data_IF_133774558984
#
_entry.id   IF_133774558984
#
_cell.length_a   1.000
_cell.length_b   1.000
_cell.length_c   1.000
_cell.angle_alpha   90.00
_cell.angle_beta   90.00
_cell.angle_gamma   90.00
#
_symmetry.space_group_name_H-M   'P 1'
#
loop_
_entity.id
_entity.type
_entity.pdbx_description
1 polymer ?
#
# COMPACT_ATOMS: atom_id res chain seq x y z
N UNK A 1 -4.02 -28.75 2.37
CA UNK A 1 -4.16 -27.23 1.48
C UNK A 1 -3.74 -26.70 3.05
N UNK A 2 -4.17 -26.95 4.21
CA UNK A 2 -3.40 -25.77 5.23
C UNK A 2 -2.00 -25.61 5.57
N UNK A 3 -1.11 -26.56 5.41
CA UNK A 3 0.36 -26.52 5.09
C UNK A 3 0.81 -25.85 3.78
N UNK A 4 0.36 -26.22 2.71
CA UNK A 4 0.54 -25.17 1.77
C UNK A 4 0.17 -23.51 2.02
N UNK A 5 -0.57 -23.08 2.43
CA UNK A 5 -0.89 -21.75 2.40
C UNK A 5 -0.29 -21.26 3.41
N UNK A 6 0.14 -21.63 4.89
CA UNK A 6 1.32 -21.05 5.35
C UNK A 6 2.72 -20.95 5.06
N UNK A 7 3.11 -21.63 3.89
CA UNK A 7 4.28 -21.20 3.21
C UNK A 7 4.35 -19.87 2.53
N UNK A 8 3.35 -19.73 2.11
CA UNK A 8 3.28 -18.35 1.43
C UNK A 8 3.75 -17.26 2.28
N UNK A 9 4.90 -16.72 1.89
CA UNK A 9 5.11 -14.98 2.31
C UNK A 9 4.04 -14.14 2.12
N UNK A 10 4.42 -13.59 3.31
CA UNK A 10 3.16 -12.42 3.26
C UNK A 10 3.97 -10.83 2.33
N UNK A 11 5.07 -10.86 2.02
CA UNK A 11 5.83 -10.33 1.35
C UNK A 11 5.70 -10.10 -0.04
N UNK A 12 4.75 -11.16 -0.37
CA UNK A 12 4.08 -11.60 -1.82
C UNK A 12 3.28 -10.65 -1.97
N UNK A 13 2.63 -10.21 -1.03
CA UNK A 13 1.74 -8.51 -1.01
C UNK A 13 2.09 -7.82 -2.13
N UNK A 14 3.37 -7.38 -2.01
CA UNK A 14 4.10 -6.44 -2.57
C UNK A 14 4.41 -6.40 -4.27
N UNK A 15 4.79 -8.17 -4.27
CA UNK A 15 4.22 -8.29 -6.04
C UNK A 15 3.45 -8.25 -6.20
N UNK A 16 2.18 -8.32 -5.99
CA UNK A 16 0.94 -8.63 -6.33
C UNK A 16 0.33 -6.93 -6.77
N UNK A 17 0.83 -6.54 -5.96
CA UNK A 17 0.90 -4.80 -6.17
C UNK A 17 1.39 -4.73 -7.06
N UNK A 18 2.97 -5.01 -7.40
CA UNK A 18 3.45 -4.47 -8.74
C UNK A 18 2.92 -4.78 -9.75
N UNK A 19 2.66 -5.80 -9.99
CA UNK A 19 1.63 -6.96 -11.00
C UNK A 19 0.89 -5.85 -11.16
N UNK A 20 -0.58 -5.64 -10.68
CA UNK A 20 -1.70 -4.78 -10.78
C UNK A 20 -1.54 -3.46 -10.85
N UNK A 21 -0.16 -2.57 -10.65
CA UNK A 21 -0.10 -1.52 -11.00
C UNK A 21 0.42 -1.49 -12.23
N UNK A 22 1.58 -2.06 -12.49
CA UNK A 22 1.79 -2.40 -14.31
C UNK A 22 1.16 -2.96 -15.10
N UNK A 23 0.41 -3.80 -14.85
CA UNK A 23 -0.95 -4.22 -15.67
C UNK A 23 -1.77 -2.96 -16.01
N UNK A 24 -2.18 -2.21 -15.00
CA UNK A 24 -2.78 -0.58 -15.30
C UNK A 24 -1.86 0.71 -15.85
N UNK A 25 -0.74 -0.11 -16.07
CA UNK A 25 0.30 1.10 -17.13
C UNK A 25 -0.11 1.01 -18.17
N UNK A 26 -0.02 -0.77 -18.46
CA UNK A 26 0.34 -0.83 -19.91
C UNK A 26 -0.99 -1.34 -20.73
N UNK A 27 -2.22 -0.28 -19.97
CA UNK A 27 -3.77 -0.96 -20.14
C UNK A 27 -3.71 -1.06 -21.96
N UNK A 28 -2.73 -0.18 -22.76
CA UNK A 28 -2.81 0.11 -24.22
C UNK A 28 -2.81 -1.88 -24.74
N UNK A 29 -1.84 -2.64 -24.46
CA UNK A 29 -1.69 -3.69 -24.51
C UNK A 29 -2.28 -4.89 -23.95
N UNK A 30 -3.80 -4.85 -24.57
CA UNK A 30 -4.96 -5.47 -23.63
C UNK A 30 -4.92 -6.60 -23.40
N UNK A 31 -3.84 -7.61 -24.30
CA UNK A 31 -3.63 -9.06 -23.65
C UNK A 31 -2.71 -9.24 -22.51
N UNK A 32 -1.87 -8.42 -22.62
CA UNK A 32 -1.19 -8.54 -22.22
C UNK A 32 -0.85 -7.71 -20.59
N UNK A 33 -1.68 -6.69 -20.51
CA UNK A 33 -2.33 -6.41 -19.29
C UNK A 33 -3.40 -7.17 -18.50
N UNK A 34 -4.06 -7.95 -19.24
CA UNK A 34 -5.35 -9.25 -19.14
C UNK A 34 -4.26 -10.05 -18.47
N UNK A 35 -3.33 -10.74 -19.10
CA UNK A 35 -2.45 -11.78 -18.65
C UNK A 35 -1.50 -11.40 -17.09
N UNK A 36 -1.09 -10.40 -17.20
CA UNK A 36 -0.52 -9.86 -15.77
C UNK A 36 -1.56 -10.20 -14.77
N UNK A 37 -2.52 -9.31 -14.74
CA UNK A 37 -3.45 -9.16 -14.12
C UNK A 37 -4.52 -10.08 -13.05
N UNK A 38 -4.21 -10.92 -14.44
CA UNK A 38 -4.94 -12.45 -13.72
C UNK A 38 -4.03 -12.72 -12.86
N UNK A 39 -2.64 -13.11 -13.07
CA UNK A 39 -1.15 -13.72 -12.30
C UNK A 39 -1.74 -12.87 -11.50
N UNK A 40 -1.52 -11.34 -10.90
CA UNK A 40 -1.86 -10.80 -10.10
C UNK A 40 -2.93 -11.25 -9.04
N UNK A 41 -4.19 -11.57 -9.42
CA UNK A 41 -5.32 -11.89 -9.33
C UNK A 41 -5.20 -13.28 -8.45
N UNK A 42 -4.02 -14.08 -9.23
CA UNK A 42 -4.45 -15.46 -8.47
C UNK A 42 -3.40 -15.49 -6.86
N UNK A 43 -1.82 -14.38 -7.35
CA UNK A 43 -1.29 -14.18 -6.20
C UNK A 43 -2.34 -13.55 -4.65
N UNK A 44 -3.48 -12.68 -5.03
CA UNK A 44 -3.54 -12.35 -4.21
C UNK A 44 -4.92 -12.82 -3.57
N UNK A 45 -6.01 -14.10 -4.54
CA UNK A 45 -6.14 -14.69 -4.38
C UNK A 45 -5.46 -15.87 -2.93
N UNK A 46 -4.47 -16.30 -3.38
CA UNK A 46 -2.99 -17.01 -2.39
C UNK A 46 -3.10 -16.27 -1.23
N UNK A 47 -2.75 -14.72 -1.00
CA UNK A 47 -2.77 -14.25 -0.10
C UNK A 47 -4.09 -14.13 0.76
N UNK A 48 -5.31 -14.32 0.58
CA UNK A 48 -6.70 -14.30 0.75
C UNK A 48 -6.77 -15.51 1.77
N UNK A 49 -6.39 -16.42 0.69
CA UNK A 49 -5.95 -17.86 1.44
C UNK A 49 -5.59 -18.04 2.74
N UNK A 50 -4.35 -17.72 2.06
CA UNK A 50 -3.62 -17.38 3.74
C UNK A 50 -4.08 -17.23 4.93
N UNK A 51 -4.53 -15.31 4.74
CA UNK A 51 -5.52 -14.92 6.04
C UNK A 51 -6.83 -15.78 7.10
N UNK A 52 -7.29 -16.58 5.73
CA UNK A 52 -8.47 -17.24 6.60
C UNK A 52 -7.77 -18.87 7.34
N UNK A 53 -6.88 -19.13 6.03
CA UNK A 53 -6.54 -20.53 7.22
C UNK A 53 -5.31 -20.56 7.59
N UNK A 54 -4.58 -19.82 7.40
CA UNK A 54 -3.44 -19.72 8.61
C UNK A 54 -2.96 -18.20 8.76
N UNK A 55 -3.79 -17.85 9.57
CA UNK A 55 -4.09 -17.07 10.65
C UNK A 55 -3.42 -16.47 11.84
N UNK A 56 -2.69 -17.69 12.83
CA UNK A 56 -1.96 -17.53 13.45
C UNK A 56 -0.26 -17.31 12.91
N UNK A 57 0.30 -17.80 11.69
CA UNK A 57 1.20 -18.00 11.35
C UNK A 57 1.03 -16.20 11.16
N UNK A 58 -0.16 -15.64 10.19
CA UNK A 58 -0.18 -13.95 9.87
C UNK A 58 0.38 -13.74 11.31
N UNK A 59 -0.08 -13.88 12.13
CA UNK A 59 -0.20 -13.30 13.28
C UNK A 59 1.30 -13.12 13.95
N UNK A 60 1.98 -14.26 14.25
CA UNK A 60 3.33 -14.39 14.31
C UNK A 60 4.48 -13.79 13.34
N UNK A 61 3.89 -13.37 12.03
CA UNK A 61 4.63 -12.88 11.19
C UNK A 61 4.68 -10.87 11.37
N UNK A 62 3.66 -10.75 11.42
CA UNK A 62 2.91 -9.58 12.24
C UNK A 62 3.68 -8.94 13.08
N UNK A 63 4.25 -9.77 13.65
CA UNK A 63 5.53 -9.26 14.94
C UNK A 63 6.45 -8.59 14.75
N UNK A 64 6.76 -9.08 13.21
CA UNK A 64 8.37 -8.16 12.90
C UNK A 64 7.74 -7.09 12.07
N UNK A 65 8.42 -5.71 12.46
CA UNK A 65 7.57 -4.48 11.39
C UNK A 65 7.87 -4.46 10.27
N UNK A 66 9.04 -5.07 9.92
CA UNK A 66 9.40 -4.90 8.50
C UNK A 66 8.47 -5.80 7.42
N UNK A 67 8.21 -6.68 7.90
CA UNK A 67 6.90 -7.83 7.54
C UNK A 67 5.50 -7.10 7.95
N UNK A 68 5.38 -6.44 9.29
CA UNK A 68 4.19 -5.81 9.06
C UNK A 68 3.84 -4.67 8.34
N UNK A 69 5.15 -3.83 7.86
CA UNK A 69 4.85 -2.46 7.25
C UNK A 69 4.34 -2.78 5.23
N UNK A 70 5.25 -3.96 5.17
CA UNK A 70 5.32 -4.43 3.91
C UNK A 70 3.85 -5.01 3.62
N UNK A 71 3.48 -5.74 4.35
CA UNK A 71 2.03 -6.15 4.65
C UNK A 71 1.04 -5.44 4.02
N UNK A 72 1.15 -3.75 4.13
CA UNK A 72 0.20 -2.84 4.43
C UNK A 72 -0.08 -2.76 2.03
N UNK A 73 0.59 -3.40 1.61
CA UNK A 73 0.74 -2.91 0.11
C UNK A 73 -0.79 -4.35 -0.18
N UNK A 74 -1.06 -5.09 0.72
CA UNK A 74 -1.91 -6.22 0.62
C UNK A 74 -3.18 -5.37 0.31
N UNK A 75 -3.42 -4.25 0.91
CA UNK A 75 -4.48 -3.46 1.00
C UNK A 75 -4.37 -2.18 -0.39
N UNK A 76 -3.20 -1.87 -0.65
CA UNK A 76 -2.81 -0.97 -1.54
C UNK A 76 -3.73 -1.96 -2.99
N UNK A 77 -3.24 -3.32 -3.31
CA UNK A 77 -3.32 -4.14 -4.06
C UNK A 77 -5.31 -4.56 -4.15
N UNK A 78 -5.68 -4.44 -2.92
CA UNK A 78 -7.35 -4.90 -3.26
C UNK A 78 -7.92 -3.47 -3.49
N UNK A 79 -7.38 -2.42 -3.33
CA UNK A 79 -7.59 -1.15 -4.14
C UNK A 79 -8.08 -1.73 -5.77
N UNK A 80 -6.47 -1.94 -6.26
CA UNK A 80 -6.14 -2.14 -7.44
C UNK A 80 -7.21 -3.71 -8.35
N UNK A 81 -7.26 -4.17 -7.06
CA UNK A 81 -8.41 -5.39 -7.78
C UNK A 81 -9.54 -5.31 -8.13
N UNK A 82 -10.06 -4.11 -6.88
CA UNK A 82 -11.89 -3.99 -6.66
C UNK A 82 -12.00 -2.84 -8.01
N UNK A 83 -11.08 -2.44 -7.89
CA UNK A 83 -11.43 -1.48 -9.44
C UNK A 83 -11.84 -1.86 -10.68
N UNK A 84 -11.27 -2.95 -11.10
CA UNK A 84 -11.74 -3.91 -12.52
C UNK A 84 -12.65 -4.97 -12.19
N UNK A 85 -13.11 -4.92 -11.29
CA UNK A 85 -14.61 -6.06 -10.63
C UNK A 85 -15.86 -5.18 -11.72
N UNK A 86 -16.86 -5.90 -12.20
CA UNK A 86 -17.65 -5.64 -12.90
C UNK A 86 -19.02 -5.40 -11.85
N UNK A 87 -18.31 -4.24 -11.31
CA UNK A 87 -19.43 -3.77 -10.04
C UNK A 87 -20.08 -2.30 -10.79
N UNK A 88 -21.70 -2.35 -10.28
CA UNK A 88 -22.09 -1.31 -10.14
C UNK A 88 -21.31 -0.06 -9.36
N UNK A 89 -21.73 0.83 -9.72
CA UNK A 89 -20.97 2.12 -9.15
C UNK A 89 -21.63 2.07 -8.01
N UNK A 90 -22.73 2.36 -7.15
CA UNK A 90 -22.58 1.73 -5.90
C UNK A 90 -22.14 0.23 -4.87
N UNK A 91 -21.95 -0.54 -5.96
CA UNK A 91 -21.03 -1.18 -5.14
C UNK A 91 -19.70 -0.87 -4.99
N UNK A 92 -19.18 -0.43 -6.17
CA UNK A 92 -17.90 0.43 -5.86
C UNK A 92 -17.44 0.58 -5.06
N UNK A 93 -18.23 1.88 -4.79
CA UNK A 93 -18.34 3.03 -4.14
C UNK A 93 -18.24 2.45 -2.50
N UNK A 94 -19.04 1.54 -2.09
CA UNK A 94 -19.09 0.59 -0.93
C UNK A 94 -17.53 -0.02 -0.61
N UNK A 95 -17.49 -0.80 -2.02
CA UNK A 95 -15.98 -1.62 -1.33
C UNK A 95 -14.82 -0.76 -1.54
N UNK A 96 -15.02 0.48 -2.34
CA UNK A 96 -13.58 1.79 -1.70
C UNK A 96 -14.00 2.37 -0.60
N UNK A 97 -14.78 2.17 0.30
CA UNK A 97 -15.42 3.07 1.83
C UNK A 97 -14.51 1.97 2.40
N UNK A 98 -15.12 0.39 2.55
CA UNK A 98 -14.74 -0.54 3.50
C UNK A 98 -13.45 -0.87 3.42
N UNK A 99 -12.48 -0.91 1.90
CA UNK A 99 -10.99 -1.25 1.89
C UNK A 99 -10.41 -0.19 2.88
N UNK A 100 -10.65 1.59 2.85
CA UNK A 100 -10.27 2.47 3.25
C UNK A 100 -10.50 2.18 4.67
N UNK A 101 -11.48 1.72 5.36
CA UNK A 101 -11.91 1.92 6.60
C UNK A 101 -11.00 1.01 7.01
N UNK A 102 -10.97 -0.32 6.59
CA UNK A 102 -9.99 -1.67 6.60
C UNK A 102 -7.92 -1.19 6.37
N UNK A 103 -7.85 0.00 6.13
CA UNK A 103 -6.90 0.29 5.91
C UNK A 103 -6.42 1.43 6.81
N UNK A 104 -7.33 2.19 7.16
CA UNK A 104 -7.27 3.08 8.36
C UNK A 104 -6.93 2.37 9.75
N UNK A 105 -7.60 1.12 9.79
CA UNK A 105 -7.76 0.20 11.27
C UNK A 105 -6.54 -0.01 10.85
N UNK A 106 -6.10 -0.32 9.88
CA UNK A 106 -4.33 -1.37 9.91
C UNK A 106 -3.47 -0.71 10.28
N UNK A 107 -3.49 0.92 9.85
CA UNK A 107 -2.65 1.93 10.24
C UNK A 107 -2.90 2.03 11.62
N UNK A 108 -4.07 2.07 12.77
CA UNK A 108 -4.13 2.23 13.63
C UNK A 108 -3.65 1.14 14.22
N UNK A 109 -3.81 -0.36 14.40
CA UNK A 109 -3.22 -1.14 14.83
C UNK A 109 -1.57 -1.28 14.73
N UNK A 110 -0.97 -0.55 13.34
CA UNK A 110 0.14 -1.00 12.91
C UNK A 110 0.95 0.29 14.25
N UNK A 111 0.21 1.06 14.90
CA UNK A 111 0.77 2.55 14.79
C UNK A 111 0.74 2.43 16.62
N UNK A 112 -0.31 1.83 16.89
CA UNK A 112 -0.13 1.18 18.75
C UNK A 112 0.45 0.34 18.80
N UNK A 113 0.95 -0.44 17.95
CA UNK A 113 2.26 -1.71 18.03
C UNK A 113 3.56 -1.47 18.34
N UNK A 114 3.65 -0.56 17.08
CA UNK A 114 5.00 0.06 16.66
C UNK A 114 6.15 1.20 17.03
N UNK A 115 4.11 2.33 17.33
CA UNK A 115 5.15 3.57 17.93
C UNK A 115 5.24 3.63 18.96
N UNK A 116 4.70 2.71 19.76
CA UNK A 116 4.85 2.80 21.24
C UNK A 116 5.50 1.36 21.65
N UNK A 117 7.14 1.84 22.37
CA UNK A 117 7.62 2.83 22.39
C UNK A 117 8.20 3.19 20.90
N UNK A 118 8.83 4.19 20.77
CA UNK A 118 9.04 4.39 19.16
C UNK A 118 10.78 4.10 19.65
N UNK A 119 11.27 3.02 18.63
CA UNK A 119 12.71 3.01 18.78
C UNK A 119 13.25 3.17 17.63
N UNK A 120 14.76 3.65 17.27
CA UNK A 120 14.87 3.78 15.55
C UNK A 120 15.13 2.82 14.86
N UNK A 121 15.74 1.39 15.76
CA UNK A 121 15.94 0.12 15.21
C UNK A 121 14.74 -0.52 14.53
N UNK A 122 13.11 0.06 14.84
CA UNK A 122 12.20 -0.67 14.15
C UNK A 122 11.42 0.57 12.70
N UNK A 123 12.25 1.38 12.58
CA UNK A 123 11.72 2.62 11.42
C UNK A 123 12.60 1.94 10.41
N UNK A 124 11.76 1.71 8.80
CA UNK A 124 12.65 0.80 7.80
C UNK A 124 11.97 1.75 6.86
N UNK A 125 12.44 2.21 5.65
CA UNK A 125 11.55 2.80 4.76
C UNK A 125 10.57 1.70 4.07
N UNK A 126 9.90 0.86 4.60
CA UNK A 126 8.75 0.19 4.48
C UNK A 126 7.51 0.72 4.95
N UNK A 127 8.07 1.89 6.13
CA UNK A 127 6.91 2.53 7.32
C UNK A 127 6.40 3.51 6.03
N UNK A 128 6.68 4.13 4.69
CA UNK A 128 5.66 4.62 3.82
C UNK A 128 4.65 3.49 3.47
N UNK A 129 5.14 2.57 3.17
CA UNK A 129 3.90 1.76 2.63
C UNK A 129 2.73 1.90 3.57
N UNK A 130 2.70 1.98 4.80
CA UNK A 130 1.40 2.05 5.54
C UNK A 130 1.08 3.80 5.73
N UNK A 131 1.87 4.79 6.08
CA UNK A 131 1.74 5.54 6.08
C UNK A 131 1.53 6.80 4.66
N UNK A 132 1.47 6.31 3.50
CA UNK A 132 1.35 7.06 2.37
C UNK A 132 0.50 6.24 1.58
N UNK A 133 0.57 5.18 1.57
CA UNK A 133 0.18 3.80 0.88
C UNK A 133 -1.58 4.19 0.95
N UNK A 134 -2.26 4.41 1.38
CA UNK A 134 -3.42 4.74 1.38
C UNK A 134 -3.66 5.84 0.29
N UNK A 135 -3.12 7.23 -0.48
CA UNK A 135 -2.66 7.38 -1.48
C UNK A 135 -3.12 6.46 -2.56
N UNK A 136 -3.22 5.69 -2.66
CA UNK A 136 -3.85 4.57 -3.91
C UNK A 136 -5.11 4.51 -4.04
N UNK A 137 -5.67 4.57 -2.51
CA UNK A 137 -7.32 4.85 -2.95
C UNK A 137 -7.48 6.10 -4.31
N UNK A 138 -6.62 7.38 -3.97
CA UNK A 138 -7.25 8.22 -5.29
C UNK A 138 -7.20 7.86 -6.55
N UNK A 139 -6.22 6.66 -6.88
CA UNK A 139 -5.88 5.83 -7.99
C UNK A 139 -7.03 5.52 -8.66
N UNK A 140 -7.57 4.99 -7.52
CA UNK A 140 -9.07 3.95 -8.30
C UNK A 140 -10.59 4.64 -7.57
N UNK A 141 -10.38 5.78 -7.21
CA UNK A 141 -11.50 6.70 -6.56
C UNK A 141 -12.88 6.97 -7.54
N UNK A 142 -13.78 6.27 -6.89
CA UNK A 142 -15.52 6.41 -7.43
C UNK A 142 -15.30 7.91 -7.68
N UNK A 143 -16.59 7.84 -8.94
CA UNK A 143 -16.39 9.66 -9.25
C UNK A 143 -17.27 9.95 -8.12
N UNK A 144 -18.25 9.19 -7.57
CA UNK A 144 -18.96 9.69 -5.64
C UNK A 144 -18.40 10.32 -4.97
N UNK A 145 -16.99 9.99 -4.68
CA UNK A 145 -16.13 10.63 -3.41
C UNK A 145 -16.25 12.12 -3.43
N UNK A 146 -16.28 12.64 -2.83
CA UNK A 146 -16.09 14.65 -2.84
C UNK A 146 -15.13 15.04 -2.74
N UNK A 147 -14.68 15.88 -3.27
CA UNK A 147 -13.34 16.79 -3.66
C UNK A 147 -12.65 16.80 -2.34
N UNK A 148 -13.39 17.00 -1.25
CA UNK A 148 -12.73 17.78 0.03
C UNK A 148 -11.96 16.19 0.91
N UNK A 149 -13.19 15.16 0.77
CA UNK A 149 -12.08 13.64 1.11
C UNK A 149 -10.88 13.17 -0.01
N UNK A 150 -10.71 13.43 -1.25
CA UNK A 150 -9.80 13.65 -1.92
C UNK A 150 -8.89 14.16 -1.99
N UNK A 151 -9.01 15.73 -1.22
CA UNK A 151 -8.03 16.86 -0.77
C UNK A 151 -7.65 15.63 0.50
N UNK A 152 -8.38 15.93 1.60
CA UNK A 152 -7.76 15.09 2.78
C UNK A 152 -7.56 13.50 2.90
N UNK A 153 -7.24 13.08 1.80
CA UNK A 153 -6.43 11.81 1.88
C UNK A 153 -5.14 12.07 1.72
N UNK A 154 -4.79 12.97 0.44
CA UNK A 154 -3.89 13.85 -0.20
C UNK A 154 -2.91 14.36 0.92
N UNK A 155 -3.40 15.43 1.62
CA UNK A 155 -2.90 15.87 2.75
C UNK A 155 -2.64 14.95 3.69
N UNK A 156 -3.35 14.12 4.07
CA UNK A 156 -2.69 12.99 5.61
C UNK A 156 -1.69 12.95 4.62
N UNK A 157 -1.98 11.67 3.72
CA UNK A 157 -0.46 10.99 3.60
C UNK A 157 1.24 11.69 2.61
N UNK A 158 0.47 13.12 1.96
CA UNK A 158 1.91 14.20 2.15
C UNK A 158 2.35 14.54 3.10
N UNK A 159 1.94 14.64 4.12
CA UNK A 159 2.54 14.87 5.73
C UNK A 159 2.88 13.85 6.31
N UNK A 160 2.46 12.76 6.31
CA UNK A 160 3.15 11.48 6.71
C UNK A 160 4.62 11.51 5.80
N UNK A 161 4.23 11.72 4.40
CA UNK A 161 5.68 11.56 3.99
C UNK A 161 6.85 12.55 4.08
N UNK A 162 6.40 14.03 4.71
CA UNK A 162 7.03 15.10 4.97
C UNK A 162 8.12 14.60 5.95
N UNK A 163 6.98 13.85 7.30
CA UNK A 163 7.19 13.62 8.51
C UNK A 163 8.08 12.22 8.83
N UNK A 164 7.91 11.59 7.69
CA UNK A 164 8.60 10.26 7.15
C UNK A 164 9.55 10.02 6.92
N UNK A 165 10.02 11.68 5.75
CA UNK A 165 11.34 11.35 5.08
C UNK A 165 12.21 11.82 5.94
N UNK A 166 12.66 12.64 6.44
CA UNK A 166 13.73 13.25 7.36
C UNK A 166 13.89 12.07 8.59
N UNK A 167 12.82 11.51 9.40
CA UNK A 167 12.91 9.80 9.95
C UNK A 167 14.03 9.03 9.85
N UNK A 168 13.52 8.44 8.39
CA UNK A 168 13.56 7.24 7.95
C UNK A 168 15.66 7.22 7.06
N UNK A 169 15.97 8.56 6.99
CA UNK A 169 17.21 9.28 6.90
C UNK A 169 18.16 9.70 7.69
N UNK A 170 17.24 10.21 8.67
CA UNK A 170 18.41 9.85 10.18
C UNK A 170 18.87 8.64 10.64
N UNK A 171 17.43 7.84 10.32
CA UNK A 171 17.59 6.82 11.00
C UNK A 171 18.52 5.66 10.16
N UNK A 172 19.15 5.83 8.53
CA UNK A 172 19.99 5.36 7.99
C UNK A 172 21.27 6.12 7.97
N UNK A 173 21.17 7.15 8.50
CA UNK A 173 22.82 7.55 9.22
C UNK A 173 23.18 6.92 10.29
N UNK A 174 22.19 6.84 11.02
CA UNK A 174 22.79 6.16 12.67
C UNK A 174 22.50 4.86 12.71
N UNK A 175 21.76 4.04 11.89
CA UNK A 175 22.03 1.86 11.86
C UNK A 175 21.86 1.77 10.64
N UNK A 176 23.12 0.82 10.12
CA UNK A 176 22.89 0.33 9.04
C UNK A 176 21.88 -0.68 8.82
N UNK A 177 21.47 -0.66 7.68
CA UNK A 177 20.60 -1.68 7.25
C UNK A 177 21.26 -3.03 7.10
N UNK A 178 20.81 -4.01 7.73
CA UNK A 178 21.24 -5.13 6.99
C UNK A 178 21.12 -5.71 6.10
N UNK A 179 22.14 -6.36 5.31
CA UNK A 179 21.80 -6.62 3.85
C UNK A 179 20.70 -7.43 3.36
N UNK A 180 20.17 -8.40 4.38
CA UNK A 180 18.50 -8.88 3.90
C UNK A 180 17.53 -7.91 3.54
N UNK A 181 18.00 -6.65 3.86
CA UNK A 181 17.08 -5.55 3.85
C UNK A 181 17.21 -4.25 2.73
N UNK A 182 18.17 -4.72 2.73
CA UNK A 182 18.49 -3.70 1.63
C UNK A 182 17.55 -3.41 0.49
N UNK A 183 17.04 -4.36 -0.50
CA UNK A 183 15.92 -4.26 -1.10
C UNK A 183 15.22 -3.04 -0.89
N UNK A 184 15.34 -2.78 0.38
CA UNK A 184 14.14 -1.63 0.98
C UNK A 184 13.92 -0.59 0.73
N UNK A 185 15.01 -0.29 0.22
CA UNK A 185 15.53 1.06 -0.07
C UNK A 185 15.05 1.67 -1.57
N UNK A 186 14.90 0.74 -2.13
CA UNK A 186 13.88 1.20 -3.61
C UNK A 186 12.69 1.91 -3.15
N UNK A 187 12.37 1.41 -1.99
CA UNK A 187 10.80 2.12 -1.32
C UNK A 187 10.68 3.36 -1.34
N UNK A 188 12.03 4.13 -1.02
CA UNK A 188 12.09 5.50 -0.77
C UNK A 188 11.94 6.54 -1.99
N UNK A 189 12.01 5.75 -3.18
CA UNK A 189 11.54 6.77 -4.59
C UNK A 189 9.65 6.50 -4.72
N UNK A 190 8.90 5.25 -3.77
CA UNK A 190 7.88 4.80 -4.29
C UNK A 190 7.09 6.59 -3.82
N UNK A 191 6.95 7.40 -2.41
CA UNK A 191 5.94 7.81 -1.73
C UNK A 191 5.33 9.11 -3.26
N UNK A 192 7.08 9.72 -3.22
CA UNK A 192 6.45 10.86 -4.28
C UNK A 192 5.78 10.61 -5.90
N UNK A 193 6.08 9.87 -6.26
CA UNK A 193 5.69 8.81 -7.47
C UNK A 193 4.24 8.34 -7.28
N UNK A 194 3.44 8.03 -5.61
CA UNK A 194 2.45 7.58 -5.44
C UNK A 194 1.52 9.19 -5.36
N UNK A 195 2.09 9.97 -4.90
CA UNK A 195 1.71 11.18 -4.48
C UNK A 195 1.06 11.59 -5.92
N UNK A 196 1.73 12.38 -6.08
CA UNK A 196 1.59 12.86 -7.71
C UNK A 196 0.85 11.82 -8.58
N UNK A 197 0.77 10.57 -8.63
CA UNK A 197 -0.21 9.50 -9.52
C UNK A 197 -1.55 9.92 -8.98
N UNK A 198 -1.54 9.88 -7.96
CA UNK A 198 -2.82 9.67 -6.78
C UNK A 198 -3.38 11.85 -6.98
N UNK A 199 -2.28 12.23 -7.09
CA UNK A 199 -3.22 13.83 -7.25
C UNK A 199 -3.43 14.38 -8.68
N UNK A 200 -2.90 13.68 -9.57
CA UNK A 200 -3.24 13.68 -11.22
C UNK A 200 -4.85 12.85 -11.08
N UNK A 201 -4.68 11.95 -10.82
CA UNK A 201 -5.98 10.90 -11.27
C UNK A 201 -7.51 10.93 -10.10
N UNK A 202 -7.09 11.67 -9.01
CA UNK A 202 -8.16 12.66 -8.33
C UNK A 202 -8.38 13.93 -8.56
N UNK A 203 -7.64 14.25 -9.86
CA UNK A 203 -8.35 15.67 -10.55
C UNK A 203 -7.67 16.73 -9.19
N UNK A 204 -6.68 16.79 -8.07
CA UNK A 204 -6.14 17.68 -7.16
C UNK A 204 -4.98 18.11 -7.55
N UNK A 205 -5.06 19.18 -8.76
CA UNK A 205 -3.95 20.07 -9.31
C UNK A 205 -3.14 20.97 -8.53
N UNK A 206 -3.88 21.64 -7.43
CA UNK A 206 -3.24 22.70 -6.08
C UNK A 206 -2.46 22.05 -5.75
N UNK A 207 -2.66 20.61 -5.17
CA UNK A 207 -2.38 19.73 -3.94
C UNK A 207 -0.91 19.19 -4.99
N UNK A 208 -0.67 18.86 -6.49
CA UNK A 208 0.50 18.73 -6.83
C UNK A 208 1.83 19.72 -7.04
N UNK A 209 0.86 20.86 -7.15
CA UNK A 209 2.03 22.09 -7.27
C UNK A 209 2.74 21.98 -6.35
N UNK A 210 1.81 22.37 -4.65
CA UNK A 210 2.95 21.90 -3.55
C UNK A 210 3.90 20.93 -3.27
N UNK A 211 3.38 20.09 -3.49
CA UNK A 211 4.47 18.63 -3.59
C UNK A 211 5.40 18.63 -4.77
N UNK A 212 5.37 19.33 -5.50
CA UNK A 212 6.58 19.33 -6.56
C UNK A 212 7.97 20.53 -6.10
N UNK A 213 6.62 21.45 -5.29
CA UNK A 213 7.60 23.03 -4.89
C UNK A 213 8.79 22.76 -4.15
N UNK A 214 8.05 21.22 -3.27
CA UNK A 214 9.18 20.57 -1.69
C UNK A 214 10.04 19.42 -1.98
#
# INVERSE_FOLDING_TARGET
MKVFFKKIPLALSSLVLALFSLSNQINHYALIAQGIWLLASIGFMLILGRLILGFEQVREDLRNPVIASAFASFFMAAFLFASRLPLAQTGLSVTWVGLLGLYIAYIIFFSLRFMRPLSLNQVFPSWFVIYVGPAISLVTVPASVPTSIKGLILGVTGLATLALFPLVLWRMKQIAIPHLYQPILAILAAPLALLITSSIKSNQRPATIILLAL
#
